data_IF_028550956315
#
_entry.id   IF_028550956315
#
_cell.length_a   1.000
_cell.length_b   1.000
_cell.length_c   1.000
_cell.angle_alpha   90.00
_cell.angle_beta   90.00
_cell.angle_gamma   90.00
#
_symmetry.space_group_name_H-M   'P 1'
#
loop_
_entity.id
_entity.type
_entity.pdbx_description
1 polymer ?
#
# COMPACT_ATOMS: atom_id res chain seq x y z
N UNK A 1 -9.24 50.92 29.53
CA UNK A 1 -9.35 51.90 30.57
C UNK A 1 -10.09 53.20 30.05
N UNK A 2 -10.25 54.17 30.74
CA UNK A 2 -10.67 55.08 29.71
C UNK A 2 -10.13 55.94 29.74
N UNK A 3 -10.26 57.32 28.85
CA UNK A 3 -9.32 58.26 28.37
C UNK A 3 -9.48 59.34 29.24
N UNK A 4 -9.07 59.83 30.30
CA UNK A 4 -9.44 61.09 30.61
C UNK A 4 -8.81 62.18 30.70
N UNK A 5 -9.80 62.94 30.49
CA UNK A 5 -9.66 64.81 29.86
C UNK A 5 -8.65 65.45 30.68
N UNK A 6 -7.34 65.96 30.99
CA UNK A 6 -6.99 67.31 31.04
C UNK A 6 -7.53 68.50 30.77
N UNK A 7 -8.05 69.24 31.98
CA UNK A 7 -8.48 70.57 32.24
C UNK A 7 -6.97 71.20 32.42
N UNK A 8 -7.13 72.40 31.91
CA UNK A 8 -5.89 73.34 32.08
C UNK A 8 -6.02 74.76 32.67
N UNK A 9 -5.88 75.13 33.77
CA UNK A 9 -6.19 75.88 34.68
C UNK A 9 -4.65 76.84 34.60
N UNK A 10 -4.71 77.96 34.88
CA UNK A 10 -3.52 79.27 34.40
C UNK A 10 -2.76 79.64 35.17
N UNK A 11 -1.55 80.53 35.18
CA UNK A 11 -1.16 81.30 36.02
C UNK A 11 0.37 80.99 36.65
N UNK A 12 1.12 81.29 35.10
CA UNK A 12 2.87 82.10 35.80
C UNK A 12 3.02 82.68 34.65
N UNK A 13 2.60 84.21 34.79
CA UNK A 13 3.47 85.47 34.29
C UNK A 13 4.48 86.00 35.23
N UNK A 14 5.32 85.67 34.82
CA UNK A 14 6.32 87.20 34.40
C UNK A 14 7.61 86.48 33.96
N UNK A 15 8.54 87.54 33.46
CA UNK A 15 9.75 87.65 32.38
C UNK A 15 10.51 86.28 31.98
N UNK A 16 10.13 86.31 30.88
CA UNK A 16 11.38 85.55 29.92
C UNK A 16 11.24 85.99 28.68
N UNK A 17 12.38 86.58 28.63
CA UNK A 17 13.00 87.00 26.98
C UNK A 17 12.44 86.60 26.18
N UNK A 18 12.25 87.19 24.87
CA UNK A 18 11.80 86.31 24.01
C UNK A 18 12.60 85.50 22.97
N UNK A 19 14.08 85.36 23.51
CA UNK A 19 14.92 83.96 22.88
C UNK A 19 14.72 82.52 23.92
N UNK A 20 14.08 82.69 25.10
CA UNK A 20 13.99 81.68 25.84
C UNK A 20 12.82 80.69 25.76
N UNK A 21 11.54 81.27 25.28
CA UNK A 21 10.45 80.95 24.33
C UNK A 21 10.70 79.52 23.60
N UNK A 22 11.52 79.90 22.56
CA UNK A 22 11.89 78.81 21.80
C UNK A 22 12.71 77.15 22.55
N UNK A 23 13.49 77.79 23.59
CA UNK A 23 14.15 76.83 24.12
C UNK A 23 13.27 75.93 24.76
N UNK A 24 12.47 76.65 25.50
CA UNK A 24 10.94 75.68 26.44
C UNK A 24 10.35 74.88 25.31
N UNK A 25 9.82 75.23 24.41
CA UNK A 25 8.59 74.90 23.62
C UNK A 25 9.57 73.37 22.91
N UNK A 26 11.02 73.72 22.32
CA UNK A 26 12.08 73.03 21.50
C UNK A 26 12.19 71.49 22.87
N UNK A 27 12.10 72.14 24.38
CA UNK A 27 12.76 70.98 25.26
C UNK A 27 11.50 70.42 25.42
N UNK A 28 10.28 70.90 25.53
CA UNK A 28 9.09 70.02 25.65
C UNK A 28 8.39 69.19 24.61
N UNK A 29 8.57 69.84 23.16
CA UNK A 29 8.79 68.88 21.81
C UNK A 29 9.72 67.40 21.82
N UNK A 30 10.88 67.72 22.71
CA UNK A 30 12.02 66.74 22.77
C UNK A 30 11.43 65.62 24.35
N UNK A 31 10.69 65.98 25.24
CA UNK A 31 10.34 65.30 26.15
C UNK A 31 8.92 64.45 25.61
N UNK A 32 8.43 65.37 24.63
CA UNK A 32 6.82 64.62 23.99
C UNK A 32 7.40 63.81 22.71
N UNK A 33 8.53 63.96 22.65
CA UNK A 33 9.15 62.79 21.37
C UNK A 33 10.09 62.27 21.89
N UNK A 34 10.29 61.85 23.37
CA UNK A 34 11.28 61.04 24.34
C UNK A 34 10.45 60.15 24.39
N UNK A 35 9.19 60.68 25.32
CA UNK A 35 7.93 59.62 25.89
C UNK A 35 7.31 59.16 24.81
N UNK A 36 7.18 59.47 23.52
CA UNK A 36 6.67 58.71 22.37
C UNK A 36 7.37 57.99 22.43
N UNK A 37 8.84 58.03 21.58
CA UNK A 37 9.82 57.31 21.48
C UNK A 37 10.08 56.02 22.89
N UNK A 38 9.97 56.29 23.83
CA UNK A 38 10.02 55.49 25.19
C UNK A 38 8.79 54.63 24.94
N UNK A 39 7.53 55.46 25.03
CA UNK A 39 6.65 54.71 24.76
C UNK A 39 6.05 53.83 23.28
N UNK A 40 6.91 54.09 22.74
CA UNK A 40 6.89 52.99 21.39
C UNK A 40 7.56 52.10 21.23
N UNK A 41 9.20 51.79 22.44
CA UNK A 41 10.05 50.83 22.78
C UNK A 41 9.21 50.12 23.50
N UNK A 42 8.65 51.17 24.90
CA UNK A 42 7.72 49.90 25.45
C UNK A 42 6.50 49.42 24.85
N UNK A 43 5.89 49.72 23.83
CA UNK A 43 4.82 49.06 23.45
C UNK A 43 5.63 47.87 22.00
N UNK A 44 6.44 48.28 21.86
CA UNK A 44 7.66 47.34 21.03
C UNK A 44 7.75 46.53 22.02
N UNK A 45 8.85 46.65 23.26
CA UNK A 45 9.08 45.44 23.74
C UNK A 45 7.91 44.57 24.91
N UNK A 46 6.43 45.64 24.23
CA UNK A 46 4.98 44.87 25.15
C UNK A 46 4.74 43.79 24.29
N UNK A 47 4.54 44.06 22.87
CA UNK A 47 4.49 43.86 21.06
C UNK A 47 5.12 42.22 20.82
N UNK A 48 6.31 42.52 21.41
CA UNK A 48 7.31 41.60 20.20
C UNK A 48 7.09 40.77 22.05
N UNK A 49 6.78 40.83 23.37
CA UNK A 49 6.68 40.11 24.43
C UNK A 49 5.34 38.97 24.31
N UNK A 50 4.38 40.20 24.02
CA UNK A 50 3.17 39.34 23.33
C UNK A 50 2.89 38.93 21.87
N UNK A 51 4.32 38.89 21.01
CA UNK A 51 4.10 38.39 19.65
C UNK A 51 5.17 36.95 20.12
N UNK A 52 4.87 36.14 21.46
CA UNK A 52 5.54 34.99 21.16
C UNK A 52 5.42 34.65 19.81
N UNK A 53 6.29 33.31 18.88
CA UNK A 53 5.66 32.76 17.78
C UNK A 53 4.43 31.82 18.23
N UNK A 54 2.55 32.11 18.08
CA UNK A 54 2.25 31.26 18.32
C UNK A 54 1.74 30.25 17.01
N UNK A 55 2.72 29.56 17.08
CA UNK A 55 2.67 28.55 16.37
C UNK A 55 3.71 27.39 17.30
N UNK A 56 3.83 26.80 18.13
CA UNK A 56 5.08 25.45 17.71
C UNK A 56 5.15 25.06 16.66
N UNK A 57 6.35 25.66 15.50
CA UNK A 57 6.48 25.43 14.35
C UNK A 57 6.91 23.84 14.41
N UNK A 58 5.64 22.87 13.98
CA UNK A 58 6.02 21.26 13.93
C UNK A 58 7.91 21.03 13.52
N UNK A 59 8.70 20.37 14.11
CA UNK A 59 9.82 20.36 13.56
C UNK A 59 9.70 19.07 12.56
N UNK A 60 9.33 19.15 11.19
CA UNK A 60 8.63 18.47 10.67
C UNK A 60 9.85 17.50 9.75
N UNK A 61 9.44 16.41 9.46
CA UNK A 61 10.52 15.43 8.86
C UNK A 61 9.79 15.64 7.16
N UNK A 62 10.30 14.99 6.59
CA UNK A 62 10.16 14.41 5.14
C UNK A 62 9.20 12.89 4.92
N UNK A 63 9.04 12.74 4.13
CA UNK A 63 8.00 11.67 3.54
C UNK A 63 9.07 10.48 3.82
N UNK A 64 10.34 10.81 2.89
CA UNK A 64 11.66 9.95 2.85
C UNK A 64 12.14 9.80 4.37
N UNK A 65 12.32 10.85 5.19
CA UNK A 65 13.05 10.44 6.47
C UNK A 65 12.32 9.31 7.22
N UNK A 66 10.91 10.09 7.27
CA UNK A 66 9.77 8.82 8.11
C UNK A 66 10.01 7.58 7.78
N UNK A 67 9.73 7.40 6.32
CA UNK A 67 9.64 5.94 5.92
C UNK A 67 10.86 4.98 6.00
N UNK A 68 12.11 6.05 6.42
CA UNK A 68 13.50 5.42 6.78
C UNK A 68 13.49 5.00 8.05
N UNK A 69 12.92 5.96 8.98
CA UNK A 69 12.92 5.92 10.61
C UNK A 69 12.03 4.64 10.87
N UNK A 70 10.93 4.28 10.16
CA UNK A 70 10.18 3.53 10.48
C UNK A 70 11.01 1.77 10.07
N UNK A 71 11.32 1.88 8.48
CA UNK A 71 12.27 0.82 8.17
C UNK A 71 13.23 0.27 8.92
N UNK A 72 14.53 1.70 9.68
CA UNK A 72 15.12 1.40 10.84
C UNK A 72 14.74 0.69 11.96
N UNK A 73 13.39 1.29 12.73
CA UNK A 73 12.78 0.80 13.66
C UNK A 73 12.15 -1.02 13.61
N UNK A 74 11.85 -0.57 12.52
CA UNK A 74 10.67 -1.80 12.51
C UNK A 74 10.78 -2.31 11.19
N UNK A 75 11.96 -2.40 10.22
CA UNK A 75 12.10 -3.15 9.33
C UNK A 75 12.54 -4.70 9.39
N UNK A 76 12.89 -5.24 10.29
CA UNK A 76 12.98 -6.48 10.38
C UNK A 76 11.59 -7.18 11.84
N UNK A 77 10.77 -6.38 12.15
CA UNK A 77 9.98 -6.83 12.23
C UNK A 77 8.83 -7.86 11.69
N UNK A 78 8.45 -8.82 11.88
CA UNK A 78 7.99 -10.32 11.29
C UNK A 78 7.09 -10.65 12.23
N UNK A 79 5.74 -11.13 11.81
CA UNK A 79 4.85 -11.85 11.80
C UNK A 79 5.13 -13.40 12.51
N UNK A 80 4.92 -13.85 13.47
CA UNK A 80 4.66 -15.15 13.24
C UNK A 80 4.13 -16.12 12.48
N UNK A 81 5.07 -17.43 12.26
CA UNK A 81 4.00 -18.07 11.54
C UNK A 81 2.32 -19.38 11.81
N UNK A 82 2.09 -19.17 11.42
CA UNK A 82 1.39 -20.12 11.51
C UNK A 82 0.62 -21.34 10.00
N UNK A 83 0.30 -22.23 10.18
CA UNK A 83 -0.13 -23.08 9.22
C UNK A 83 -1.40 -23.51 8.86
N UNK A 84 -1.95 -23.08 8.18
CA UNK A 84 -3.25 -23.27 7.17
C UNK A 84 -2.98 -24.45 5.90
N UNK A 85 -4.73 -24.44 5.93
CA UNK A 85 -5.32 -25.53 4.51
C UNK A 85 -4.97 -24.44 2.89
N UNK A 86 -4.87 -25.29 1.80
CA UNK A 86 -4.63 -24.61 0.91
C UNK A 86 -5.45 -24.05 0.67
N UNK A 87 -6.54 -24.23 0.56
CA UNK A 87 -8.28 -23.28 0.64
C UNK A 87 -8.21 -22.04 1.13
N UNK A 88 -7.61 -21.75 2.48
CA UNK A 88 -7.17 -20.52 3.31
C UNK A 88 -5.85 -19.71 3.23
N UNK A 89 -5.33 -19.88 2.03
CA UNK A 89 -3.47 -19.54 1.48
C UNK A 89 -3.82 -18.74 0.57
N UNK A 90 -4.69 -18.02 0.07
CA UNK A 90 -5.21 -17.23 -1.12
C UNK A 90 -4.73 -15.86 -0.52
N UNK A 91 -3.75 -14.97 -0.77
CA UNK A 91 -3.17 -13.77 -0.51
C UNK A 91 -2.37 -13.92 0.91
N UNK A 92 -2.06 -15.31 0.99
CA UNK A 92 -1.36 -15.43 2.41
C UNK A 92 0.30 -14.93 1.79
N UNK A 93 1.20 -14.96 2.99
CA UNK A 93 2.77 -14.96 2.66
C UNK A 93 3.70 -15.46 2.93
N UNK A 94 3.93 -16.64 2.08
CA UNK A 94 4.87 -17.74 2.78
C UNK A 94 6.03 -17.71 3.56
N UNK A 95 5.48 -18.34 4.84
CA UNK A 95 7.32 -18.55 6.06
C UNK A 95 8.21 -18.98 5.66
N UNK A 96 8.34 -19.97 4.72
CA UNK A 96 9.24 -20.84 4.10
C UNK A 96 9.05 -21.38 3.02
N UNK A 97 10.05 -21.82 2.23
CA UNK A 97 10.37 -22.12 0.46
C UNK A 97 9.71 -23.21 0.86
N UNK A 98 8.90 -23.40 -0.64
CA UNK A 98 8.11 -24.63 -1.22
C UNK A 98 9.28 -24.70 -1.79
N UNK A 99 9.87 -26.69 -2.08
CA UNK A 99 10.49 -27.46 -2.55
C UNK A 99 9.42 -28.35 -3.05
N UNK A 100 9.70 -28.85 -4.87
CA UNK A 100 8.70 -30.22 -4.62
C UNK A 100 9.49 -31.46 -4.39
N UNK A 101 8.78 -31.98 -3.76
CA UNK A 101 8.96 -33.43 -3.24
C UNK A 101 8.74 -34.57 -4.59
N UNK A 102 8.51 -34.48 -5.82
CA UNK A 102 7.85 -35.36 -6.98
C UNK A 102 8.51 -34.77 -8.19
N UNK A 103 7.82 -35.34 -9.33
CA UNK A 103 8.11 -34.44 -10.61
C UNK A 103 6.24 -34.18 -10.73
N UNK A 104 6.64 -33.17 -11.80
CA UNK A 104 5.08 -32.61 -12.64
C UNK A 104 5.17 -32.23 -13.45
N UNK A 105 4.71 -33.19 -14.51
CA UNK A 105 3.69 -34.24 -14.13
C UNK A 105 4.61 -35.33 -13.98
N UNK A 106 3.91 -36.51 -13.16
CA UNK A 106 5.01 -37.69 -12.83
C UNK A 106 5.20 -38.90 -13.42
N UNK A 107 4.67 -38.88 -14.84
CA UNK A 107 4.47 -39.89 -15.97
C UNK A 107 4.85 -38.60 -17.10
N UNK A 108 5.20 -39.55 -18.56
CA UNK A 108 5.30 -38.54 -19.76
C UNK A 108 3.63 -38.70 -20.46
N UNK A 109 3.12 -38.05 -20.88
CA UNK A 109 2.12 -38.13 -21.40
C UNK A 109 1.17 -37.33 -22.29
N UNK A 110 0.24 -37.49 -23.11
CA UNK A 110 0.15 -37.20 -24.13
C UNK A 110 -0.33 -35.80 -24.51
N UNK A 111 -0.58 -34.95 -25.32
CA UNK A 111 -1.23 -33.98 -25.69
C UNK A 111 -2.21 -33.72 -26.48
N UNK A 112 -2.81 -34.69 -27.16
CA UNK A 112 -3.79 -34.75 -27.57
C UNK A 112 -4.31 -36.36 -28.03
N UNK A 113 -5.00 -36.53 -28.60
CA UNK A 113 -5.84 -38.12 -28.78
C UNK A 113 -5.25 -38.70 -29.72
N UNK A 114 -4.76 -40.22 -29.77
CA UNK A 114 -4.26 -40.33 -30.93
C UNK A 114 -3.16 -41.92 -30.54
N UNK A 115 -2.09 -42.38 -31.59
CA UNK A 115 -1.41 -43.27 -30.94
C UNK A 115 -0.18 -43.06 -30.89
N UNK A 116 0.55 -43.34 -29.69
CA UNK A 116 1.60 -43.18 -29.12
C UNK A 116 2.70 -44.24 -29.84
N UNK A 117 3.48 -43.97 -30.59
CA UNK A 117 4.52 -44.65 -31.58
C UNK A 117 5.90 -44.12 -31.20
N UNK A 118 6.93 -45.25 -31.70
CA UNK A 118 8.31 -45.17 -32.16
C UNK A 118 8.14 -44.31 -33.26
N UNK A 119 9.09 -43.05 -33.05
CA UNK A 119 8.75 -41.85 -34.09
C UNK A 119 9.69 -42.49 -35.09
N UNK A 120 10.62 -43.13 -35.21
CA UNK A 120 11.31 -44.03 -36.05
C UNK A 120 10.20 -45.10 -37.08
N UNK A 121 9.57 -45.63 -36.66
CA UNK A 121 8.44 -46.63 -37.08
C UNK A 121 7.38 -46.03 -37.90
N UNK A 122 7.45 -44.45 -38.31
CA UNK A 122 6.74 -43.68 -38.95
C UNK A 122 7.19 -42.77 -40.04
N UNK A 123 8.60 -42.85 -39.53
CA UNK A 123 9.51 -41.50 -41.19
C UNK A 123 9.07 -42.62 -42.10
N UNK A 124 8.78 -41.27 -42.86
CA UNK A 124 8.84 -41.86 -44.30
C UNK A 124 7.48 -41.70 -44.66
N UNK A 125 6.65 -42.31 -43.91
CA UNK A 125 5.24 -42.26 -43.97
C UNK A 125 4.56 -41.28 -44.71
N UNK A 126 3.47 -41.21 -45.46
CA UNK A 126 2.55 -39.87 -46.48
C UNK A 126 1.22 -40.70 -46.31
N UNK A 127 0.54 -39.48 -46.97
CA UNK A 127 -1.06 -40.20 -47.39
C UNK A 127 -1.18 -41.13 -48.32
N UNK A 128 0.24 -41.10 -49.21
CA UNK A 128 0.17 -42.40 -50.33
C UNK A 128 0.80 -43.36 -49.87
N UNK A 129 1.77 -43.41 -48.83
CA UNK A 129 2.13 -44.40 -48.41
C UNK A 129 2.48 -44.65 -46.86
N UNK A 130 1.11 -45.16 -45.71
CA UNK A 130 1.10 -44.88 -44.50
C UNK A 130 2.07 -45.94 -43.92
N UNK A 131 2.29 -45.87 -42.63
CA UNK A 131 3.34 -46.53 -41.94
C UNK A 131 2.01 -47.65 -41.14
N UNK A 132 1.96 -49.09 -41.52
CA UNK A 132 0.80 -49.98 -40.81
C UNK A 132 2.12 -50.40 -39.72
N UNK A 133 1.00 -49.95 -38.64
CA UNK A 133 1.02 -50.54 -37.03
C UNK A 133 0.49 -51.46 -36.32
N UNK A 134 0.39 -52.49 -35.72
CA UNK A 134 0.04 -53.02 -34.65
C UNK A 134 -0.51 -52.63 -33.67
N UNK A 135 -1.53 -52.75 -33.45
CA UNK A 135 -2.64 -51.77 -32.30
C UNK A 135 -2.11 -52.96 -31.26
N UNK A 136 -1.22 -52.83 -29.78
CA UNK A 136 -1.04 -53.72 -29.05
C UNK A 136 -1.30 -53.20 -27.33
N UNK A 137 -2.38 -52.10 -27.42
CA UNK A 137 -2.80 -51.26 -26.43
C UNK A 137 -3.75 -49.80 -26.09
N UNK A 138 -4.26 -50.31 -25.09
CA UNK A 138 -5.04 -48.56 -24.78
C UNK A 138 -4.33 -47.84 -23.58
N UNK A 139 -4.25 -46.84 -23.49
CA UNK A 139 -3.87 -46.21 -22.08
C UNK A 139 -5.12 -45.55 -21.98
N UNK A 140 -5.96 -46.19 -20.67
CA UNK A 140 -6.77 -45.49 -19.80
C UNK A 140 -6.85 -44.58 -18.94
N UNK A 141 -7.24 -43.33 -18.72
CA UNK A 141 -7.14 -42.15 -17.66
C UNK A 141 -7.05 -42.33 -16.38
N UNK A 142 -6.54 -42.05 -15.76
CA UNK A 142 -6.16 -42.66 -14.40
C UNK A 142 -5.72 -44.07 -14.32
N UNK A 143 -5.22 -44.87 -15.15
CA UNK A 143 -4.73 -46.34 -15.18
C UNK A 143 -3.13 -46.09 -15.43
N UNK A 144 -2.36 -46.82 -14.72
CA UNK A 144 -0.79 -47.32 -15.07
C UNK A 144 -0.92 -48.15 -16.15
N UNK A 145 -0.26 -47.80 -17.69
CA UNK A 145 0.22 -48.43 -18.67
C UNK A 145 1.53 -49.79 -18.28
N UNK A 146 1.79 -50.21 -17.64
CA UNK A 146 2.99 -51.46 -17.55
C UNK A 146 3.26 -51.97 -19.39
N UNK A 147 2.44 -51.31 -20.16
CA UNK A 147 3.08 -52.10 -21.50
C UNK A 147 4.87 -51.33 -22.30
N UNK A 148 5.01 -51.54 -22.80
CA UNK A 148 6.18 -51.88 -23.12
C UNK A 148 6.03 -51.26 -24.90
N UNK A 149 6.38 -50.59 -25.68
CA UNK A 149 5.81 -50.60 -27.14
C UNK A 149 7.11 -50.98 -27.73
N UNK A 150 7.08 -52.14 -28.61
CA UNK A 150 7.75 -52.86 -29.41
C UNK A 150 7.95 -51.93 -30.82
N UNK A 151 8.76 -52.27 -31.98
CA UNK A 151 9.21 -51.63 -33.01
C UNK A 151 7.97 -52.24 -33.74
N UNK A 152 7.64 -51.51 -34.84
CA UNK A 152 5.98 -51.79 -36.00
C UNK A 152 5.00 -51.94 -34.37
N UNK A 153 4.55 -51.72 -33.20
CA UNK A 153 3.82 -51.27 -32.76
C UNK A 153 3.36 -49.96 -32.64
N UNK A 154 1.83 -49.69 -31.90
CA UNK A 154 1.41 -48.58 -31.32
C UNK A 154 0.50 -48.98 -30.37
N UNK A 155 -0.20 -47.93 -29.25
CA UNK A 155 -0.65 -47.87 -28.55
C UNK A 155 -2.11 -46.18 -28.44
N UNK A 156 -3.36 -46.99 -28.73
CA UNK A 156 -4.38 -45.74 -28.57
C UNK A 156 -3.52 -45.03 -26.93
N UNK A 157 -3.83 -43.40 -27.26
CA UNK A 157 -3.48 -42.91 -26.21
C UNK A 157 -4.10 -41.79 -25.80
N UNK A 158 -5.41 -41.58 -25.14
CA UNK A 158 -6.08 -40.31 -24.94
C UNK A 158 -5.20 -39.32 -24.51
N UNK A 159 -5.72 -37.64 -24.23
CA UNK A 159 -5.17 -36.46 -24.10
C UNK A 159 -4.91 -36.44 -22.63
N UNK A 160 -3.74 -36.45 -22.05
CA UNK A 160 -3.17 -36.58 -20.69
C UNK A 160 -3.34 -37.78 -20.52
N UNK A 161 -3.44 -38.89 -20.99
CA UNK A 161 -3.30 -40.35 -20.60
C UNK A 161 -1.65 -40.76 -20.95
N UNK A 162 -1.59 -41.85 -19.50
CA UNK A 162 0.11 -41.82 -19.40
C UNK A 162 0.88 -43.24 -21.07
N UNK A 163 1.86 -42.48 -21.43
CA UNK A 163 2.56 -43.03 -22.83
C UNK A 163 3.37 -44.35 -22.13
N UNK A 164 2.96 -45.25 -23.01
CA UNK A 164 4.04 -46.13 -23.08
C UNK A 164 5.41 -46.14 -23.03
N UNK A 165 5.99 -47.02 -22.04
CA UNK A 165 7.71 -47.00 -22.24
C UNK A 165 8.15 -47.34 -23.72
N UNK A 166 8.79 -46.79 -24.00
CA UNK A 166 9.66 -46.94 -25.36
C UNK A 166 8.70 -46.07 -26.39
N UNK A 167 7.37 -45.89 -26.44
CA UNK A 167 7.43 -44.36 -27.32
C UNK A 167 7.41 -43.09 -27.14
N UNK A 168 8.18 -42.71 -27.98
CA UNK A 168 8.94 -41.30 -27.94
C UNK A 168 7.78 -40.11 -28.77
N UNK A 169 6.77 -40.59 -29.67
CA UNK A 169 5.70 -39.19 -30.02
C UNK A 169 4.37 -40.06 -29.75
N UNK A 170 3.02 -39.14 -29.53
CA UNK A 170 2.43 -39.34 -30.24
C UNK A 170 1.56 -38.89 -31.59
N UNK A 171 1.02 -39.73 -32.73
CA UNK A 171 0.38 -39.03 -33.54
C UNK A 171 -1.12 -38.88 -33.46
N UNK A 172 -1.51 -37.61 -33.61
CA UNK A 172 -2.83 -37.11 -33.74
C UNK A 172 -3.78 -38.38 -34.79
N UNK A 173 -5.26 -38.67 -34.15
CA UNK A 173 -6.13 -39.92 -34.15
C UNK A 173 -5.92 -39.09 -35.80
N UNK A 174 -6.25 -37.87 -36.14
CA UNK A 174 -6.80 -37.55 -37.65
C UNK A 174 -6.05 -37.50 -38.76
N UNK A 175 -4.48 -38.13 -38.12
CA UNK A 175 -3.72 -38.78 -39.02
C UNK A 175 -3.77 -40.29 -39.10
N UNK A 176 -4.24 -40.96 -38.28
CA UNK A 176 -4.07 -41.65 -38.31
C UNK A 176 -5.42 -42.64 -38.81
N UNK A 177 -5.80 -43.96 -39.25
CA UNK A 177 -7.03 -44.88 -39.68
C UNK A 177 -6.75 -46.18 -38.86
N UNK A 178 -8.02 -46.68 -37.75
CA UNK A 178 -8.23 -48.02 -37.91
C UNK A 178 -8.76 -48.94 -38.52
N UNK A 179 -8.01 -50.15 -38.97
CA UNK A 179 -8.63 -51.11 -40.40
C UNK A 179 -9.12 -51.76 -39.40
N UNK A 180 -9.65 -52.20 -38.50
CA UNK A 180 -10.63 -53.09 -38.12
C UNK A 180 -9.93 -54.41 -37.42
N UNK A 181 -8.94 -54.18 -38.00
CA UNK A 181 -8.06 -55.54 -37.69
C UNK A 181 -7.38 -55.70 -36.90
N UNK A 182 -7.16 -55.13 -35.93
CA UNK A 182 -5.74 -54.59 -34.54
C UNK A 182 -4.33 -53.88 -35.81
N UNK A 183 -5.05 -53.20 -37.22
CA UNK A 183 -3.67 -52.40 -37.91
C UNK A 183 -4.15 -51.12 -38.03
N UNK A 184 -3.47 -49.76 -37.86
CA UNK A 184 -3.29 -48.57 -37.57
C UNK A 184 -2.28 -48.15 -38.79
N UNK A 185 -3.23 -47.62 -39.83
CA UNK A 185 -2.72 -46.59 -40.95
C UNK A 185 -2.15 -45.44 -40.50
N UNK A 186 -0.97 -44.76 -40.49
CA UNK A 186 -0.39 -43.79 -39.96
C UNK A 186 0.21 -43.18 -41.31
N UNK A 187 -0.22 -41.98 -41.47
CA UNK A 187 -0.21 -41.11 -42.67
C UNK A 187 0.50 -39.99 -42.27
N UNK A 188 1.11 -39.09 -41.48
CA UNK A 188 1.88 -38.78 -40.89
C UNK A 188 2.92 -39.17 -39.95
N UNK A 189 4.21 -38.74 -40.96
CA UNK A 189 5.14 -38.77 -39.75
C UNK A 189 5.44 -37.81 -38.59
N UNK A 190 6.04 -38.12 -37.58
CA UNK A 190 6.24 -37.18 -36.14
C UNK A 190 7.59 -37.44 -36.05
N UNK A 191 7.98 -36.43 -35.41
CA UNK A 191 10.40 -36.30 -34.82
C UNK A 191 9.69 -37.08 -33.40
N UNK A 192 10.88 -37.35 -32.59
CA UNK A 192 11.07 -37.50 -31.47
C UNK A 192 10.37 -36.43 -30.64
N UNK A 193 9.52 -36.99 -29.41
CA UNK A 193 8.83 -35.56 -28.17
C UNK A 193 7.62 -34.62 -28.92
N UNK A 194 7.22 -35.47 -29.86
CA UNK A 194 5.88 -34.67 -30.76
C UNK A 194 5.17 -34.56 -29.73
N UNK A 195 3.81 -34.28 -29.81
CA UNK A 195 2.88 -34.33 -28.88
C UNK A 195 2.98 -34.57 -26.87
N UNK A 196 3.85 -34.57 -26.99
CA UNK A 196 4.16 -35.12 -25.37
C UNK A 196 4.82 -34.37 -24.40
N UNK A 197 3.93 -34.39 -23.29
CA UNK A 197 4.70 -33.61 -22.02
C UNK A 197 5.94 -35.03 -21.42
N UNK A 198 6.76 -34.70 -20.86
CA UNK A 198 7.33 -35.63 -20.46
C UNK A 198 7.26 -35.44 -18.82
N UNK A 199 8.19 -36.25 -18.44
CA UNK A 199 7.75 -36.21 -16.62
C UNK A 199 8.68 -35.62 -16.18
N UNK A 200 8.34 -34.18 -15.10
CA UNK A 200 9.10 -32.89 -14.62
C UNK A 200 9.24 -31.99 -15.67
N UNK A 201 8.65 -31.95 -16.97
CA UNK A 201 8.81 -30.69 -17.71
C UNK A 201 8.48 -29.52 -17.15
N UNK A 202 7.64 -29.71 -16.08
CA UNK A 202 7.29 -28.46 -15.06
C UNK A 202 8.20 -28.62 -13.74
N UNK A 203 8.45 -29.18 -13.01
CA UNK A 203 9.12 -29.56 -11.93
C UNK A 203 9.66 -30.98 -11.23
N UNK A 204 10.85 -30.20 -11.21
CA UNK A 204 11.92 -31.97 -10.50
C UNK A 204 12.36 -31.99 -9.00
N UNK A 205 12.04 -32.80 -8.48
CA UNK A 205 12.42 -33.06 -7.07
C UNK A 205 13.74 -32.30 -6.34
N UNK A 206 13.18 -31.67 -5.18
CA UNK A 206 14.01 -30.58 -4.62
C UNK A 206 14.45 -29.07 -5.29
N UNK A 207 13.99 -28.76 -6.68
CA UNK A 207 13.26 -27.78 -7.12
C UNK A 207 12.79 -26.43 -6.04
N UNK A 208 13.53 -25.65 -5.52
CA UNK A 208 12.94 -24.46 -5.09
C UNK A 208 11.53 -24.45 -6.38
N UNK A 209 10.15 -24.24 -5.85
CA UNK A 209 8.84 -23.40 -6.80
C UNK A 209 8.91 -22.16 -6.07
N UNK A 210 8.84 -22.09 -4.66
CA UNK A 210 8.48 -20.88 -3.89
C UNK A 210 9.63 -20.30 -3.10
N UNK A 211 10.41 -19.22 -3.17
CA UNK A 211 11.00 -18.69 -2.11
C UNK A 211 10.03 -18.55 -0.85
N UNK A 212 10.52 -17.93 0.44
CA UNK A 212 10.20 -17.34 1.49
C UNK A 212 9.77 -16.00 0.94
N UNK A 213 8.55 -15.83 1.75
CA UNK A 213 7.89 -14.25 1.30
C UNK A 213 7.12 -14.16 -0.34
N UNK A 214 7.38 -15.30 -0.68
CA UNK A 214 5.87 -14.81 -2.25
C UNK A 214 4.70 -14.58 -1.58
N UNK A 215 4.00 -14.04 -1.78
CA UNK A 215 2.77 -13.62 -1.81
C UNK A 215 1.89 -15.09 -2.60
N UNK A 216 0.55 -15.88 -2.54
CA UNK A 216 0.42 -16.57 -3.17
C UNK A 216 -1.34 -15.96 -3.48
N UNK A 217 -0.90 -15.71 -5.08
CA UNK A 217 -2.25 -15.38 -5.71
C UNK A 217 -2.71 -16.83 -6.16
N UNK A 218 -3.79 -16.80 -7.35
CA UNK A 218 -4.87 -17.36 -7.41
C UNK A 218 -4.10 -19.11 -8.18
N UNK A 219 -3.25 -18.51 -9.70
CA UNK A 219 -2.18 -19.34 -10.24
C UNK A 219 -1.51 -20.25 -9.47
N UNK A 220 -0.79 -19.49 -7.91
CA UNK A 220 -0.32 -20.33 -7.49
C UNK A 220 -0.89 -21.39 -6.23
N UNK A 221 -2.03 -21.15 -5.97
CA UNK A 221 -2.65 -22.57 -5.22
C UNK A 221 -2.96 -23.31 -5.98
N UNK A 222 -3.22 -23.29 -7.68
CA UNK A 222 -2.99 -24.17 -8.64
C UNK A 222 -1.95 -25.27 -8.38
N UNK A 223 -0.28 -24.58 -8.59
CA UNK A 223 0.77 -25.24 -8.29
C UNK A 223 0.80 -26.10 -7.36
N UNK A 224 0.78 -25.19 -5.92
CA UNK A 224 0.58 -25.79 -4.77
C UNK A 224 -0.10 -27.71 -4.75
N UNK A 225 -1.00 -27.39 -5.25
CA UNK A 225 -2.11 -28.50 -5.45
C UNK A 225 -1.17 -29.31 -6.45
N UNK A 226 -0.52 -29.03 -7.22
CA UNK A 226 -0.07 -29.39 -8.22
C UNK A 226 0.95 -30.43 -7.78
N UNK A 227 1.58 -29.83 -6.63
CA UNK A 227 2.55 -30.79 -5.91
C UNK A 227 2.08 -31.27 -5.29
N UNK A 228 1.10 -31.26 -4.69
CA UNK A 228 0.26 -32.23 -3.79
C UNK A 228 0.72 -31.47 -1.96
N UNK A 229 0.96 -29.97 -2.12
CA UNK A 229 1.09 -29.55 -0.72
C UNK A 229 -0.17 -28.59 -0.50
N UNK A 230 -0.45 -29.02 0.51
CA UNK A 230 -2.16 -29.17 1.09
C UNK A 230 -1.79 -28.29 2.55
N UNK A 231 -1.01 -28.52 3.12
CA UNK A 231 -0.79 -27.27 4.40
C UNK A 231 0.63 -26.56 4.39
N UNK A 232 -0.11 -25.08 4.51
CA UNK A 232 1.01 -23.97 4.21
C UNK A 232 1.93 -23.25 4.93
N UNK A 233 2.80 -23.11 5.36
CA UNK A 233 3.05 -22.47 6.40
C UNK A 233 3.52 -21.08 5.85
N UNK A 234 2.81 -20.39 6.32
CA UNK A 234 2.42 -18.57 5.82
C UNK A 234 2.74 -17.84 7.59
N UNK A 235 3.04 -16.49 7.37
CA UNK A 235 3.15 -15.54 8.15
C UNK A 235 1.49 -15.15 8.34
N UNK A 236 1.70 -14.35 9.99
CA UNK A 236 0.23 -14.38 10.47
C UNK A 236 -0.48 -13.09 9.64
N UNK A 237 -1.20 -12.63 9.79
CA UNK A 237 -1.67 -11.43 9.14
C UNK A 237 -1.48 -9.79 10.58
N UNK A 238 -0.87 -8.92 10.58
CA UNK A 238 -0.74 -7.91 11.20
C UNK A 238 -2.18 -8.12 11.77
N UNK A 239 -2.95 -7.93 13.25
CA UNK A 239 -3.60 -7.51 13.81
C UNK A 239 -2.93 -5.68 14.11
N UNK A 240 -4.17 -4.87 13.40
CA UNK A 240 -4.10 -3.67 13.44
C UNK A 240 -5.49 -2.73 14.42
N UNK A 241 -5.22 -2.25 15.99
CA UNK A 241 -6.24 -1.50 16.20
C UNK A 241 -6.65 -0.17 15.93
N UNK A 242 -7.59 0.38 15.33
CA UNK A 242 -8.22 1.04 14.84
C UNK A 242 -9.30 2.18 15.71
N UNK A 243 -8.72 3.50 15.70
CA UNK A 243 -9.68 4.08 16.84
C UNK A 243 -10.04 5.49 16.03
N UNK A 244 -11.15 5.91 16.15
CA UNK A 244 -11.48 7.15 15.51
C UNK A 244 -11.49 8.34 16.50
N UNK A 245 -11.42 9.75 16.95
CA UNK A 245 -11.42 10.61 17.97
C UNK A 245 -12.12 11.91 17.65
N UNK A 246 -13.17 12.58 18.10
CA UNK A 246 -13.67 13.65 17.58
C UNK A 246 -15.01 13.66 18.07
N UNK A 247 -15.00 14.82 18.93
CA UNK A 247 -16.55 15.19 19.78
C UNK A 247 -17.34 15.48 18.37
N UNK A 248 -17.28 15.87 17.26
CA UNK A 248 -18.07 16.17 16.29
C UNK A 248 -18.43 14.62 15.34
N UNK A 249 -18.20 13.85 15.95
CA UNK A 249 -18.31 12.55 15.10
C UNK A 249 -19.30 12.01 15.46
N UNK A 250 -20.36 10.60 14.33
CA UNK A 250 -20.97 9.65 15.01
C UNK A 250 -20.63 8.95 13.86
N UNK A 251 -21.35 7.84 14.02
CA UNK A 251 -21.20 6.20 12.97
C UNK A 251 -22.13 6.76 11.92
N UNK A 252 -20.90 5.84 10.53
CA UNK A 252 -21.59 5.51 9.56
C UNK A 252 -22.77 5.92 9.25
N UNK A 253 -24.17 4.95 10.04
CA UNK A 253 -24.99 4.60 9.55
C UNK A 253 -25.93 5.70 10.40
N UNK A 254 -25.53 6.12 11.19
CA UNK A 254 -26.42 6.98 12.07
C UNK A 254 -26.55 8.81 11.32
N UNK A 255 -28.07 9.24 11.88
CA UNK A 255 -28.18 10.27 11.37
C UNK A 255 -27.40 11.64 11.82
N UNK A 256 -27.39 12.45 10.95
CA UNK A 256 -26.51 13.45 11.34
C UNK A 256 -27.34 14.78 11.79
N UNK A 257 -26.99 14.83 13.02
CA UNK A 257 -27.47 16.32 13.76
C UNK A 257 -26.45 17.32 13.18
N UNK A 258 -27.23 18.22 13.85
CA UNK A 258 -26.38 19.75 13.46
C UNK A 258 -24.98 20.11 14.45
N UNK A 259 -23.83 20.39 13.91
CA UNK A 259 -23.10 20.19 14.80
C UNK A 259 -21.74 18.84 14.17
N UNK A 260 -22.72 18.04 14.21
CA UNK A 260 -21.86 16.58 13.69
C UNK A 260 -21.99 16.28 12.14
N UNK A 261 -20.60 15.16 12.24
CA UNK A 261 -20.50 14.92 10.77
C UNK A 261 -20.36 13.22 10.96
N UNK A 262 -20.13 12.84 9.75
CA UNK A 262 -19.72 10.94 10.26
C UNK A 262 -18.99 10.61 10.05
N UNK A 263 -18.15 9.68 10.78
CA UNK A 263 -16.97 9.25 10.83
C UNK A 263 -16.52 8.38 9.35
N UNK A 264 -16.13 8.94 8.82
CA UNK A 264 -15.52 8.41 7.08
C UNK A 264 -13.90 7.87 7.26
N UNK A 265 -13.15 8.40 7.78
CA UNK A 265 -11.62 7.83 8.07
C UNK A 265 -11.84 5.95 8.55
N UNK A 266 -12.60 5.92 9.77
CA UNK A 266 -12.71 4.55 10.48
C UNK A 266 -12.83 3.47 9.53
N UNK A 267 -14.07 3.94 8.52
CA UNK A 267 -14.37 2.88 7.46
C UNK A 267 -13.39 2.77 6.31
N UNK A 268 -12.64 3.21 5.88
CA UNK A 268 -12.16 4.05 5.17
C UNK A 268 -10.63 3.14 5.58
N UNK A 269 -9.84 3.31 6.38
CA UNK A 269 -8.80 2.91 6.96
C UNK A 269 -8.76 1.07 7.55
N UNK A 270 -10.22 1.24 7.94
CA UNK A 270 -10.37 -0.18 7.96
C UNK A 270 -10.47 -0.98 6.54
N UNK A 271 -11.05 -0.51 5.78
CA UNK A 271 -10.75 -1.58 4.35
C UNK A 271 -9.24 -1.42 3.49
N UNK A 272 -8.60 -0.31 3.86
CA UNK A 272 -6.84 -0.46 3.23
C UNK A 272 -6.17 -0.96 4.50
N UNK A 273 -6.86 -1.61 5.95
CA UNK A 273 -6.09 -2.07 6.15
C UNK A 273 -5.98 -3.71 5.84
N UNK A 274 -7.44 -4.23 5.18
CA UNK A 274 -7.72 -5.39 4.85
C UNK A 274 -7.26 -5.63 3.61
N UNK A 275 -7.04 -4.52 2.60
CA UNK A 275 -6.47 -4.44 1.56
C UNK A 275 -4.84 -4.61 1.70
N UNK A 276 -4.40 -4.74 2.95
CA UNK A 276 -3.43 -4.58 3.58
C UNK A 276 -2.68 -5.90 3.72
N UNK A 277 -3.91 -6.71 3.39
CA UNK A 277 -3.65 -7.76 4.31
C UNK A 277 -3.70 -8.48 6.11
N UNK A 278 -3.82 -7.21 6.09
CA UNK A 278 -3.91 -6.87 7.56
C UNK A 278 -5.21 -7.36 7.99
N UNK A 279 -5.81 -7.47 9.68
CA UNK A 279 -6.44 -7.85 10.30
C UNK A 279 -6.91 -6.39 10.78
N UNK A 280 -7.74 -5.41 10.79
CA UNK A 280 -8.52 -4.65 11.40
C UNK A 280 -9.26 -4.89 12.75
N UNK A 281 -8.89 -4.39 13.62
CA UNK A 281 -10.13 -4.24 14.60
C UNK A 281 -10.70 -2.75 15.05
N UNK A 282 -11.32 -2.64 14.82
CA UNK A 282 -11.91 -1.08 15.15
C UNK A 282 -12.60 -0.57 16.32
N UNK A 283 -12.29 -0.41 17.41
CA UNK A 283 -12.67 -0.28 18.54
C UNK A 283 -13.56 1.08 18.63
N UNK A 284 -13.91 1.60 17.87
CA UNK A 284 -14.93 2.79 17.65
C UNK A 284 -14.13 4.46 17.81
N UNK A 285 -15.63 5.08 18.20
CA UNK A 285 -15.18 6.88 18.04
C UNK A 285 -15.12 7.38 19.19
N UNK A 286 -13.96 7.36 19.88
CA UNK A 286 -13.77 8.30 21.32
C UNK A 286 -14.83 9.59 20.98
N UNK A 287 -14.98 10.13 22.13
CA UNK A 287 -14.31 11.61 22.73
C UNK A 287 -13.47 11.89 22.81
N UNK A 288 -12.91 13.15 22.69
CA UNK A 288 -11.73 14.26 23.08
C UNK A 288 -11.18 14.19 24.26
N UNK A 289 -11.57 13.10 24.93
CA UNK A 289 -10.59 13.05 26.25
C UNK A 289 -9.36 12.33 26.69
N UNK A 290 -9.16 13.15 27.48
CA UNK A 290 -7.57 12.37 27.61
C UNK A 290 -7.30 11.06 28.14
N UNK A 291 -7.77 11.26 29.14
CA UNK A 291 -7.72 9.66 30.15
C UNK A 291 -8.47 8.58 29.42
N UNK A 292 -9.77 9.00 28.68
CA UNK A 292 -9.97 7.74 27.87
C UNK A 292 -9.18 7.32 26.81
N UNK A 293 -8.52 8.32 26.13
CA UNK A 293 -7.76 8.48 24.97
C UNK A 293 -6.52 7.35 25.47
N UNK A 294 -5.65 7.68 26.24
CA UNK A 294 -5.08 7.08 27.12
C UNK A 294 -5.63 5.69 27.71
N UNK A 295 -6.46 5.30 28.10
CA UNK A 295 -6.91 4.16 28.48
C UNK A 295 -6.77 3.45 27.22
N UNK A 296 -7.68 3.93 26.20
CA UNK A 296 -8.18 2.54 24.78
C UNK A 296 -7.00 2.76 24.17
N UNK A 297 -5.96 3.80 24.26
CA UNK A 297 -4.52 3.70 23.88
C UNK A 297 -3.97 2.49 24.50
N UNK A 298 -3.58 2.63 25.66
CA UNK A 298 -3.17 1.20 26.55
C UNK A 298 -3.24 -0.17 26.16
N UNK A 299 -4.80 0.18 26.07
CA UNK A 299 -5.59 -1.34 25.64
C UNK A 299 -5.82 -1.71 24.43
N UNK A 300 -5.45 -0.89 23.56
CA UNK A 300 -5.45 -1.38 21.98
C UNK A 300 -3.88 -2.12 22.00
N UNK A 301 -3.04 -1.46 21.96
CA UNK A 301 -1.55 -2.07 21.91
C UNK A 301 -1.34 -3.34 22.45
N UNK A 302 -2.14 -3.96 23.57
CA UNK A 302 -1.47 -4.80 24.16
C UNK A 302 -2.42 -6.38 23.11
N UNK A 303 -3.50 -6.14 22.63
CA UNK A 303 -4.19 -6.99 21.69
C UNK A 303 -3.88 -6.52 20.67
N UNK A 304 -3.14 -5.79 20.00
CA UNK A 304 -2.72 -5.10 18.37
C UNK A 304 -1.15 -5.53 18.23
N UNK A 305 -0.43 -6.03 16.86
CA UNK A 305 0.90 -5.38 16.81
C UNK A 305 0.76 -3.98 16.02
N UNK A 306 -0.24 -3.18 15.78
CA UNK A 306 -0.20 -1.95 15.68
C UNK A 306 -1.51 -1.04 15.87
N UNK A 307 -1.26 0.59 16.13
CA UNK A 307 -2.84 1.18 16.58
C UNK A 307 -2.35 2.31 15.91
N UNK A 308 -3.68 2.82 14.79
CA UNK A 308 -3.57 3.73 14.20
C UNK A 308 -5.13 4.66 15.02
N UNK A 309 -4.46 6.06 14.84
CA UNK A 309 -5.72 7.05 15.76
C UNK A 309 -5.94 7.59 14.37
N UNK A 310 -7.27 8.33 14.24
CA UNK A 310 -7.70 9.12 13.47
C UNK A 310 -8.73 10.46 13.84
N UNK A 311 -7.94 11.47 13.88
CA UNK A 311 -8.51 12.97 14.43
C UNK A 311 -7.77 13.57 15.70
N UNK A 312 -8.16 14.62 16.37
CA UNK A 312 -7.19 15.39 17.10
C UNK A 312 -5.69 15.42 16.99
N UNK A 313 -5.31 15.33 15.89
CA UNK A 313 -3.86 15.65 15.49
C UNK A 313 -4.00 17.30 14.82
N UNK A 314 -4.66 18.27 15.40
CA UNK A 314 -4.53 19.16 14.51
C UNK A 314 -4.12 20.77 15.71
N UNK A 315 -2.93 21.39 15.29
CA UNK A 315 -2.58 22.43 15.94
C UNK A 315 -3.44 22.99 16.49
N UNK A 316 -3.99 22.86 17.61
CA UNK A 316 -5.08 23.41 18.70
C UNK A 316 -5.14 23.44 19.98
N UNK A 317 -5.88 24.35 20.83
CA UNK A 317 -5.46 24.08 22.08
C UNK A 317 -5.75 23.23 23.09
N UNK A 318 -5.76 21.60 22.16
CA UNK A 318 -6.16 20.56 22.90
C UNK A 318 -5.50 18.91 21.90
N UNK A 319 -4.08 19.29 22.12
CA UNK A 319 -3.90 18.27 21.11
C UNK A 319 -3.65 16.73 21.84
N UNK A 320 -4.55 16.08 22.20
CA UNK A 320 -4.57 14.57 22.53
C UNK A 320 -4.07 13.61 22.48
N UNK A 321 -3.98 13.50 21.19
CA UNK A 321 -3.23 11.93 20.74
C UNK A 321 -1.79 12.43 21.18
N UNK A 322 -0.78 13.61 20.62
CA UNK A 322 0.28 13.66 20.94
C UNK A 322 1.17 13.39 22.48
N UNK A 323 0.06 14.53 23.43
CA UNK A 323 0.32 13.95 24.64
C UNK A 323 0.25 12.56 25.35
N UNK A 324 -0.94 12.12 24.71
CA UNK A 324 -1.62 10.56 25.37
C UNK A 324 -0.09 9.59 24.73
N UNK A 325 0.23 9.93 23.47
CA UNK A 325 1.39 9.08 22.76
C UNK A 325 2.41 9.43 23.71
N UNK A 326 2.90 10.50 24.26
CA UNK A 326 4.47 10.85 24.73
C UNK A 326 4.33 10.35 26.42
N UNK A 327 3.38 10.59 27.09
CA UNK A 327 2.72 9.55 27.83
C UNK A 327 3.19 8.46 28.04
N UNK A 328 2.64 7.41 27.23
CA UNK A 328 2.59 5.95 27.16
C UNK A 328 3.57 5.30 26.33
N UNK A 329 4.45 6.63 25.95
CA UNK A 329 5.71 5.87 24.98
C UNK A 329 6.33 6.76 24.43
N UNK A 330 6.98 6.40 23.00
CA UNK A 330 8.15 7.12 22.53
C UNK A 330 7.56 7.94 21.32
N UNK A 331 7.67 9.38 21.15
CA UNK A 331 6.86 10.28 20.15
C UNK A 331 8.10 10.70 19.06
N UNK A 332 8.03 9.57 18.05
CA UNK A 332 8.94 9.62 17.08
C UNK A 332 9.00 11.05 16.46
N UNK A 333 7.82 11.20 15.54
CA UNK A 333 7.49 12.28 14.67
C UNK A 333 6.49 12.91 15.06
N UNK A 334 6.82 14.37 14.82
CA UNK A 334 5.41 15.00 15.01
C UNK A 334 5.11 16.35 14.24
N UNK A 335 5.02 15.27 12.71
CA UNK A 335 4.45 16.30 11.67
C UNK A 335 4.97 15.86 10.47
N UNK A 336 4.41 15.85 9.51
CA UNK A 336 5.56 15.81 8.03
C UNK A 336 5.79 16.86 6.96
N UNK A 337 6.49 16.77 6.43
CA UNK A 337 6.58 17.72 5.54
C UNK A 337 5.88 17.62 4.23
N UNK A 338 4.59 17.07 4.27
CA UNK A 338 3.49 17.05 3.25
C UNK A 338 2.52 17.63 2.98
N UNK A 339 1.98 17.70 1.99
CA UNK A 339 0.53 18.23 1.98
C UNK A 339 -0.13 17.13 0.55
N UNK A 340 -1.18 16.78 1.36
CA UNK A 340 -2.03 16.72 2.75
C UNK A 340 -0.78 15.88 3.91
N UNK A 341 -1.33 16.42 4.88
CA UNK A 341 -0.79 15.03 5.88
C UNK A 341 0.46 15.46 7.05
N UNK A 342 0.01 17.30 6.89
CA UNK A 342 0.94 17.81 7.95
C UNK A 342 1.32 17.57 9.31
N UNK A 343 -0.05 17.17 10.08
CA UNK A 343 0.07 16.91 11.34
C UNK A 343 0.10 15.30 11.76
N UNK A 344 0.66 14.37 10.96
CA UNK A 344 0.78 13.24 11.59
C UNK A 344 1.60 13.06 12.36
N UNK A 345 1.19 11.96 13.40
CA UNK A 345 2.55 11.52 14.55
C UNK A 345 2.98 10.02 14.30
N UNK A 346 4.09 10.04 14.02
CA UNK A 346 4.47 8.33 14.29
C UNK A 346 5.06 8.05 16.08
N UNK A 347 4.84 7.07 16.25
CA UNK A 347 5.41 7.07 17.97
C UNK A 347 5.50 5.33 18.04
N UNK A 348 5.76 5.34 19.43
CA UNK A 348 6.50 3.46 19.99
C UNK A 348 5.28 3.41 21.07
N UNK A 349 4.84 2.48 21.69
CA UNK A 349 4.11 1.84 22.46
C UNK A 349 4.39 0.50 23.02
N UNK A 350 5.24 -0.05 23.95
CA UNK A 350 5.20 -0.98 24.33
C UNK A 350 6.17 -1.90 23.38
N UNK A 351 6.80 -1.78 22.49
CA UNK A 351 7.50 -1.73 21.15
C UNK A 351 6.58 -1.93 19.83
N UNK A 352 5.54 -1.21 20.00
CA UNK A 352 4.21 -1.36 18.82
C UNK A 352 4.09 -0.15 18.34
N UNK A 353 4.27 -0.14 16.83
CA UNK A 353 3.99 1.22 15.99
C UNK A 353 2.73 1.81 16.20
N UNK A 354 2.46 3.41 16.62
CA UNK A 354 1.93 3.88 16.28
C UNK A 354 1.27 5.19 15.81
N UNK A 355 0.39 5.53 14.81
CA UNK A 355 -0.11 6.02 14.09
C UNK A 355 -0.80 7.23 14.68
N UNK A 356 -0.55 8.53 14.62
CA UNK A 356 -1.33 9.25 14.72
C UNK A 356 -2.27 10.18 13.45
N UNK A 357 -3.11 9.94 12.64
CA UNK A 357 -3.83 10.49 11.50
C UNK A 357 -4.15 11.60 11.51
N UNK A 358 -4.31 12.54 10.68
CA UNK A 358 -5.58 13.53 10.49
C UNK A 358 -6.76 13.54 10.29
N UNK A 359 -7.57 13.88 10.79
CA UNK A 359 -8.72 13.83 10.99
C UNK A 359 -9.72 14.16 8.95
N UNK A 360 -8.82 14.67 8.42
CA UNK A 360 -8.81 14.69 6.99
C UNK A 360 -8.84 13.84 6.53
N UNK A 361 -9.87 13.50 5.66
CA UNK A 361 -10.00 11.90 5.09
C UNK A 361 -8.96 11.86 3.73
N UNK A 362 -8.70 12.76 3.03
CA UNK A 362 -7.59 12.52 1.92
C UNK A 362 -6.07 12.67 2.67
N UNK A 363 -6.05 13.43 3.99
CA UNK A 363 -4.10 13.20 4.30
C UNK A 363 -4.10 12.14 5.20
N UNK A 364 -5.16 11.12 5.78
CA UNK A 364 -5.17 10.40 6.20
C UNK A 364 -5.06 8.87 5.37
N UNK A 365 -5.68 8.92 4.10
CA UNK A 365 -5.52 7.85 3.07
C UNK A 365 -3.95 8.26 2.45
N UNK A 366 -3.28 9.05 2.43
CA UNK A 366 -2.10 9.31 1.94
C UNK A 366 -1.24 8.31 2.67
N UNK A 367 -1.20 8.92 4.05
CA UNK A 367 -0.53 8.59 5.00
C UNK A 367 -0.24 7.36 5.62
N UNK A 368 -1.76 6.94 5.19
CA UNK A 368 -1.67 5.40 5.03
C UNK A 368 -0.89 4.55 4.12
N UNK A 369 -1.29 5.04 2.91
CA UNK A 369 -0.79 4.16 1.77
C UNK A 369 0.87 4.68 1.40
N UNK A 370 1.66 5.90 2.10
CA UNK A 370 2.69 5.73 1.98
C UNK A 370 3.81 5.45 3.27
N UNK A 371 3.29 5.34 4.03
CA UNK A 371 3.83 5.20 5.38
C UNK A 371 3.31 3.72 6.16
N UNK A 372 1.74 3.40 6.79
CA UNK A 372 1.50 2.55 6.71
C UNK A 372 1.22 1.26 6.19
N UNK A 373 0.88 0.80 5.26
CA UNK A 373 0.81 -0.12 4.10
C UNK A 373 2.00 -0.72 4.10
N UNK A 374 3.10 0.23 3.76
CA UNK A 374 4.38 -0.62 3.32
C UNK A 374 5.07 -1.34 4.60
N UNK A 375 4.94 -0.61 5.92
CA UNK A 375 5.36 -1.65 6.95
C UNK A 375 4.36 -2.64 7.13
N UNK A 376 2.69 -3.16 6.93
CA UNK A 376 2.34 -4.07 7.17
C UNK A 376 2.60 -4.93 6.56
N UNK A 377 3.23 -4.24 4.84
CA UNK A 377 3.42 -5.31 3.84
C UNK A 377 5.22 -5.70 4.69
N UNK A 378 6.25 -5.06 5.23
CA UNK A 378 7.10 -5.46 5.55
C UNK A 378 6.72 -6.16 6.75
N UNK A 379 6.15 -5.99 7.52
CA UNK A 379 5.43 -7.21 8.93
C UNK A 379 5.25 -8.55 8.76
N UNK A 380 5.07 -8.56 7.21
CA UNK A 380 4.64 -9.90 6.38
C UNK A 380 5.62 -10.47 5.93
N UNK A 381 6.75 -9.99 5.85
CA UNK A 381 8.39 -10.23 4.37
C UNK A 381 7.97 -10.20 3.18
N UNK A 382 6.83 -9.14 2.71
CA UNK A 382 6.99 -8.43 1.59
C UNK A 382 7.35 -7.52 1.24
N UNK A 383 7.82 -6.92 -0.30
CA UNK A 383 8.21 -5.63 -0.48
C UNK A 383 6.89 -5.24 -0.57
N UNK A 384 6.79 -3.94 -1.27
CA UNK A 384 5.46 -2.96 -1.35
C UNK A 384 5.53 -2.84 -2.89
N UNK A 385 5.16 -3.72 -4.41
CA UNK A 385 5.38 -3.15 -5.39
C UNK A 385 4.33 -1.89 -5.34
N UNK A 386 5.03 -0.79 -6.29
CA UNK A 386 4.21 0.28 -5.86
C UNK A 386 4.11 -0.06 -7.69
N UNK A 387 2.62 0.56 -8.56
CA UNK A 387 2.43 0.85 -9.76
C UNK A 387 2.52 1.73 -10.09
N UNK A 388 3.17 2.25 -11.32
CA UNK A 388 3.06 3.89 -11.72
C UNK A 388 2.84 3.69 -13.46
N UNK A 389 2.52 4.82 -14.22
CA UNK A 389 2.73 5.09 -15.78
C UNK A 389 3.03 6.25 -15.71
N UNK A 390 3.75 6.84 -16.46
CA UNK A 390 4.10 8.01 -17.51
C UNK A 390 3.29 8.55 -18.32
N UNK A 391 2.24 9.88 -17.67
CA UNK A 391 1.69 10.44 -18.68
C UNK A 391 1.69 11.79 -19.04
N UNK A 392 0.83 12.59 -20.21
CA UNK A 392 0.98 14.27 -19.96
C UNK A 392 -0.25 14.44 -18.88
N UNK A 393 0.12 15.57 -18.21
CA UNK A 393 -1.04 16.09 -17.48
C UNK A 393 -1.86 16.99 -17.93
N UNK A 394 -2.96 16.70 -17.51
CA UNK A 394 -4.02 17.59 -18.79
C UNK A 394 -4.40 19.17 -18.17
N UNK A 395 -3.54 19.66 -17.09
CA UNK A 395 -3.79 20.78 -17.23
C UNK A 395 -1.99 21.37 -15.90
N UNK A 396 -2.10 22.32 -15.75
CA UNK A 396 -0.56 23.40 -14.49
C UNK A 396 -1.21 22.80 -13.69
N UNK A 397 -0.65 22.43 -12.94
CA UNK A 397 -0.99 22.09 -10.71
C UNK A 397 0.14 23.39 -10.27
N UNK A 398 -0.37 24.03 -9.80
CA UNK A 398 0.82 24.70 -8.82
C UNK A 398 0.71 24.34 -7.62
N UNK A 399 2.10 24.82 -6.94
CA UNK A 399 2.57 24.11 -5.34
C UNK A 399 3.40 25.43 -5.57
N UNK A 400 3.62 24.47 -3.55
CA UNK A 400 4.56 25.58 -3.02
C UNK A 400 5.97 24.48 -2.31
N UNK A 401 7.01 25.87 -2.24
CA UNK A 401 8.11 25.32 -1.68
C UNK A 401 8.13 24.97 -0.40
N UNK A 402 8.83 23.77 0.15
CA UNK A 402 9.08 23.25 1.63
C UNK A 402 7.79 22.18 1.88
N UNK A 403 7.66 21.32 0.83
CA UNK A 403 6.90 20.39 0.87
C UNK A 403 6.20 19.50 0.02
N UNK A 404 6.30 18.11 -0.07
CA UNK A 404 5.93 17.37 -0.78
C UNK A 404 3.97 17.82 -1.06
N UNK A 405 3.44 17.67 -2.35
CA UNK A 405 2.73 17.69 -2.41
C UNK A 405 1.54 16.34 -3.12
N UNK A 406 0.91 15.88 -2.63
CA UNK A 406 0.26 14.37 -2.94
C UNK A 406 -0.96 14.96 -3.39
N UNK A 407 -1.49 14.69 -5.03
CA UNK A 407 -2.51 15.47 -5.49
C UNK A 407 -3.45 14.42 -6.37
N UNK A 408 -4.17 13.90 -5.90
CA UNK A 408 -5.00 12.41 -6.57
C UNK A 408 -5.16 12.69 -8.02
N UNK A 409 -5.31 12.10 -9.26
CA UNK A 409 -5.70 12.14 -10.49
C UNK A 409 -6.61 10.85 -11.03
N UNK A 410 -7.46 11.77 -11.77
CA UNK A 410 -8.12 10.45 -12.61
C UNK A 410 -7.44 10.59 -14.17
N UNK A 411 -7.49 9.13 -14.38
CA UNK A 411 -6.87 8.32 -15.61
C UNK A 411 -8.01 8.93 -16.99
N UNK A 412 -7.28 10.14 -18.02
CA UNK A 412 -8.72 10.23 -18.80
C UNK A 412 -7.98 10.38 -20.08
N UNK A 413 -8.25 9.58 -21.08
CA UNK A 413 -7.58 9.76 -22.57
C UNK A 413 -6.50 10.00 -22.80
N UNK A 414 -5.32 9.34 -21.88
CA UNK A 414 -4.12 8.98 -21.80
C UNK A 414 -3.64 10.30 -20.95
N UNK A 415 -4.46 10.82 -20.29
CA UNK A 415 -3.60 11.95 -19.50
C UNK A 415 -3.85 12.02 -18.24
N UNK A 416 -3.08 12.66 -17.31
CA UNK A 416 -3.26 12.59 -15.91
C UNK A 416 -4.48 13.98 -15.70
N UNK A 417 -5.51 13.64 -15.12
CA UNK A 417 -5.85 15.32 -14.80
C UNK A 417 -6.22 15.12 -13.14
N UNK A 418 -5.69 16.26 -12.69
CA UNK A 418 -6.17 16.82 -11.29
C UNK A 418 -7.07 16.62 -10.42
N UNK A 419 -7.59 16.17 -9.52
CA UNK A 419 -8.00 16.38 -8.90
C UNK A 419 -8.69 17.08 -7.76
N UNK A 420 -8.48 18.86 -8.40
CA UNK A 420 -8.64 19.79 -7.01
C UNK A 420 -9.79 19.90 -6.55
N UNK A 421 -10.09 19.55 -5.46
CA UNK A 421 -11.07 19.45 -4.19
C UNK A 421 -10.68 20.87 -3.11
N UNK A 422 -11.37 21.12 -2.39
CA UNK A 422 -11.17 21.35 -1.17
C UNK A 422 -10.63 20.42 -0.44
N UNK A 423 -10.23 20.66 0.66
CA UNK A 423 -9.85 19.88 1.70
C UNK A 423 -10.63 19.41 2.72
N UNK A 424 -10.94 18.02 2.77
CA UNK A 424 -11.94 17.60 3.77
C UNK A 424 -13.28 17.06 2.61
N UNK A 425 -12.80 16.72 1.46
CA UNK A 425 -13.70 16.43 0.42
C UNK A 425 -13.55 14.84 0.08
N UNK A 426 -14.39 13.70 0.87
CA UNK A 426 -14.02 11.92 0.40
C UNK A 426 -14.30 11.70 -0.77
N UNK A 427 -15.32 12.25 -1.21
CA UNK A 427 -16.12 12.01 -2.80
C UNK A 427 -15.05 12.06 -4.03
N UNK A 428 -14.06 13.38 -3.80
CA UNK A 428 -13.45 13.24 -4.81
C UNK A 428 -12.06 12.25 -4.30
N UNK A 429 -11.68 11.49 -3.67
CA UNK A 429 -10.67 10.52 -3.95
C UNK A 429 -11.57 9.50 -4.51
N UNK A 430 -12.69 8.83 -4.17
CA UNK A 430 -13.21 8.20 -4.83
C UNK A 430 -13.38 8.14 -6.31
N UNK A 431 -12.95 9.50 -7.00
CA UNK A 431 -13.25 9.09 -8.03
C UNK A 431 -11.82 9.21 -8.71
N UNK A 432 -10.67 9.00 -8.42
CA UNK A 432 -9.41 8.76 -8.53
C UNK A 432 -8.83 7.48 -8.96
N UNK A 433 -8.04 7.77 -9.87
CA UNK A 433 -7.39 6.18 -9.98
C UNK A 433 -5.96 6.61 -9.77
N UNK A 434 -5.51 7.18 -9.34
CA UNK A 434 -4.07 7.60 -8.78
C UNK A 434 -3.65 9.06 -7.95
N UNK A 435 -2.69 8.86 -8.03
CA UNK A 435 -2.19 10.00 -7.25
C UNK A 435 -0.41 10.50 -8.29
N UNK A 436 -0.15 11.97 -8.28
CA UNK A 436 1.04 12.56 -8.83
C UNK A 436 1.75 12.91 -7.70
N UNK A 437 3.40 12.95 -7.38
CA UNK A 437 4.41 13.07 -5.79
C UNK A 437 4.73 15.20 -6.72
N UNK A 438 4.54 15.72 -6.24
CA UNK A 438 5.50 16.91 -6.63
C UNK A 438 6.48 17.17 -5.18
N UNK A 439 7.29 17.00 -5.64
CA UNK A 439 8.62 16.89 -5.00
C UNK A 439 9.04 18.42 -4.33
N UNK A 440 9.29 18.49 -3.04
CA UNK A 440 9.34 19.56 -2.38
C UNK A 440 9.90 21.16 -2.59
N UNK A 441 10.80 21.00 -3.94
CA UNK A 441 12.00 22.14 -4.41
C UNK A 441 11.51 22.25 -5.84
N UNK A 442 9.83 22.40 -6.10
CA UNK A 442 9.19 21.93 -7.29
C UNK A 442 7.71 23.14 -7.45
N UNK A 443 7.71 24.20 -7.89
CA UNK A 443 6.50 25.32 -7.76
C UNK A 443 5.29 24.48 -8.41
N UNK A 444 5.44 24.01 -9.39
CA UNK A 444 4.24 23.73 -9.63
C UNK A 444 4.81 22.50 -11.29
N UNK A 445 3.98 21.96 -11.95
CA UNK A 445 4.05 21.06 -12.91
C UNK A 445 3.22 21.85 -14.46
N UNK A 446 4.03 22.05 -15.26
CA UNK A 446 2.87 23.23 -16.20
C UNK A 446 1.94 21.76 -17.36
N UNK A 447 1.09 22.41 -17.87
CA UNK A 447 0.30 21.66 -18.79
C UNK A 447 1.00 20.39 -19.74
N UNK A 448 0.81 19.51 -20.06
CA UNK A 448 1.40 18.85 -21.05
C UNK A 448 2.43 18.09 -20.50
N UNK A 449 3.13 18.66 -19.25
CA UNK A 449 4.40 18.28 -19.20
C UNK A 449 4.09 16.39 -18.96
N UNK A 450 5.30 15.21 -18.85
CA UNK A 450 5.00 13.71 -18.19
C UNK A 450 4.87 13.60 -17.11
N UNK A 451 4.18 13.55 -16.56
CA UNK A 451 3.99 12.90 -14.90
C UNK A 451 4.08 11.58 -14.50
N UNK A 452 4.58 11.09 -13.67
CA UNK A 452 4.94 10.08 -13.27
C UNK A 452 3.34 9.24 -11.89
N UNK A 453 2.71 8.95 -12.51
CA UNK A 453 1.24 8.68 -11.87
C UNK A 453 1.21 7.56 -10.93
N UNK A 454 1.32 7.40 -9.93
CA UNK A 454 1.34 6.02 -8.71
C UNK A 454 0.08 5.55 -8.73
N UNK A 455 -0.49 4.14 -9.08
CA UNK A 455 -1.63 3.99 -8.87
C UNK A 455 -2.11 3.57 -7.78
N UNK A 456 -3.46 3.26 -7.53
CA UNK A 456 -4.32 3.53 -6.15
C UNK A 456 -4.17 1.57 -6.07
#
# INVERSE_FOLDING_TARGET
MSIGSFTIVPDFKRDIDDKDENILIIAIIYIQIFIIISGIADFTDSFIKKCEPIEKMLDVLTIAEVTRLIATRFGDCRMSKEQLSLDEALNRVLAEEIQAADYVPVFNRSTVDGYAVRASDVFGCSEAIPALLKMTGVSSMGEHIALQLEKGCCTYVPTGGEVPEGADAVVMIEHADDFGDGTIGVYKACAPGTNLIFKGDDVKPGKVVYPIGKMLHVADIGTLAALGVTKIMVRKKPRVALISTGDELVQAGEPVMPGKIRDVNGPMLYAAILESRAQPDFLGILQDDMQEIKRAMSEAVKESDMLILTGGTSVGLKDTIPEALSTLGEMLVHGIASKPGKPTIFGVIEDKPVFGLSGNPLAAFFMFLLLVKPLLHSMQGIELVTRSLVVPISRAVPSNHGREDLIPVALKENQASPIIGKSGLITTLSGADGYIRIARDIEGINQGENVEVFLF
#
